data_IF_965695642037
#
_entry.id   IF_965695642037
#
_cell.length_a   1.000
_cell.length_b   1.000
_cell.length_c   1.000
_cell.angle_alpha   90.00
_cell.angle_beta   90.00
_cell.angle_gamma   90.00
#
_symmetry.space_group_name_H-M   'P 1'
#
loop_
_entity.id
_entity.type
_entity.pdbx_description
1 polymer ?
#
# COMPACT_ATOMS: atom_id res chain seq x y z
N UNK A 1 22.77 22.77 11.71
CA UNK A 1 21.21 23.54 11.78
C UNK A 1 20.57 21.93 12.25
N UNK A 2 19.68 22.21 13.49
CA UNK A 2 19.27 21.10 14.30
C UNK A 2 17.81 20.57 13.28
N UNK A 3 17.58 19.50 12.74
CA UNK A 3 16.37 18.93 12.02
C UNK A 3 15.46 19.63 12.94
N UNK A 4 14.07 19.44 11.75
CA UNK A 4 12.95 20.21 12.12
C UNK A 4 11.95 18.57 12.29
N UNK A 5 11.59 19.00 13.40
CA UNK A 5 10.77 17.81 13.60
C UNK A 5 9.41 17.91 13.12
N UNK A 6 9.15 17.54 11.68
CA UNK A 6 7.98 17.78 10.93
C UNK A 6 7.26 16.79 10.92
N UNK A 7 7.22 15.35 10.96
CA UNK A 7 7.05 14.35 11.39
C UNK A 7 8.02 12.79 11.69
N UNK A 8 7.75 12.07 12.46
CA UNK A 8 8.70 10.74 12.51
C UNK A 8 7.35 9.16 12.62
N UNK A 9 8.38 8.47 12.35
CA UNK A 9 7.96 6.72 12.18
C UNK A 9 7.65 6.35 13.75
N UNK A 10 6.80 5.97 14.31
CA UNK A 10 6.30 5.97 15.59
C UNK A 10 5.93 4.36 15.81
N UNK A 11 5.46 3.72 14.49
CA UNK A 11 5.19 2.13 14.96
C UNK A 11 5.78 1.37 13.42
N UNK A 12 5.94 0.39 13.22
CA UNK A 12 6.45 -0.43 12.49
C UNK A 12 5.94 -2.08 12.58
N UNK A 13 5.60 -2.64 11.80
CA UNK A 13 5.50 -4.23 12.06
C UNK A 13 5.73 -5.18 10.20
N UNK A 14 5.83 -5.98 10.30
CA UNK A 14 6.19 -6.66 9.24
C UNK A 14 5.35 -8.35 9.71
N UNK A 15 4.48 -8.45 8.62
CA UNK A 15 3.55 -10.24 9.01
C UNK A 15 4.38 -11.05 9.23
N UNK A 16 4.17 -12.37 10.15
CA UNK A 16 5.55 -12.95 10.37
C UNK A 16 6.05 -13.59 9.71
N UNK A 17 4.96 -14.48 8.13
CA UNK A 17 4.95 -15.21 7.86
C UNK A 17 4.95 -14.49 6.38
N UNK A 18 6.11 -15.43 5.59
CA UNK A 18 6.08 -15.08 4.09
C UNK A 18 5.43 -16.06 3.13
N UNK A 19 5.05 -16.95 3.42
CA UNK A 19 3.87 -18.27 3.16
C UNK A 19 3.36 -18.55 3.71
N UNK A 20 2.06 -17.96 3.34
CA UNK A 20 0.28 -18.13 3.75
C UNK A 20 -0.27 -19.38 3.42
N UNK A 21 0.11 -20.35 2.99
CA UNK A 21 -0.38 -21.38 2.40
C UNK A 21 -1.75 -21.04 1.53
N UNK A 22 -2.13 -20.02 1.47
CA UNK A 22 -4.02 -19.55 0.77
C UNK A 22 -4.25 -19.23 1.57
N UNK A 23 -4.09 -19.42 3.24
CA UNK A 23 -5.14 -19.31 4.32
C UNK A 23 -5.42 -17.69 4.69
N UNK A 24 -4.56 -16.70 4.22
CA UNK A 24 -4.84 -15.58 4.50
C UNK A 24 -4.57 -14.27 3.07
N UNK A 25 -5.48 -13.45 3.31
CA UNK A 25 -5.49 -12.75 1.86
C UNK A 25 -4.81 -11.56 2.14
N UNK A 26 -4.22 -10.78 0.91
CA UNK A 26 -3.70 -9.75 1.02
C UNK A 26 -4.52 -8.77 2.09
N UNK A 27 -5.95 -8.49 2.22
CA UNK A 27 -6.16 -7.26 3.09
C UNK A 27 -6.60 -8.01 4.40
N UNK A 28 -6.55 -9.06 5.17
CA UNK A 28 -5.90 -9.52 6.46
C UNK A 28 -4.57 -9.30 6.71
N UNK A 29 -3.40 -9.33 5.59
CA UNK A 29 -2.09 -9.03 5.97
C UNK A 29 -2.13 -8.06 6.51
N UNK A 30 -2.50 -6.89 5.39
CA UNK A 30 -2.69 -5.58 5.43
C UNK A 30 -3.41 -5.17 7.34
N UNK A 31 -4.72 -6.44 7.71
CA UNK A 31 -5.03 -5.41 8.85
C UNK A 31 -4.10 -6.31 9.97
N UNK A 32 -3.74 -7.13 10.04
CA UNK A 32 -2.94 -7.84 11.22
C UNK A 32 -1.73 -6.76 10.82
N UNK A 33 -1.26 -6.50 10.11
CA UNK A 33 -0.01 -5.46 10.05
C UNK A 33 -0.40 -4.16 10.39
N UNK A 34 -1.03 -3.45 10.37
CA UNK A 34 -1.47 -2.34 10.80
C UNK A 34 -2.28 -2.50 12.01
N UNK A 35 -2.78 -2.95 12.25
CA UNK A 35 -2.93 -3.29 14.11
C UNK A 35 -2.02 -3.29 14.91
N UNK A 36 -0.90 -4.09 14.47
CA UNK A 36 0.25 -4.30 15.13
C UNK A 36 1.21 -3.35 15.28
N UNK A 37 0.97 -2.52 13.80
CA UNK A 37 1.97 -1.27 14.22
C UNK A 37 1.35 0.19 14.70
N UNK A 38 -0.16 -0.21 15.07
CA UNK A 38 -0.76 1.21 15.78
C UNK A 38 -0.05 0.52 16.97
N UNK A 39 -0.59 -0.62 17.55
CA UNK A 39 -0.24 -1.04 18.98
C UNK A 39 1.22 -1.01 19.03
N UNK A 40 2.41 -1.04 18.49
CA UNK A 40 3.67 -0.44 18.78
C UNK A 40 3.57 1.09 18.69
N UNK A 41 3.11 1.59 17.82
CA UNK A 41 3.01 2.87 18.52
C UNK A 41 2.76 3.74 19.30
N UNK A 42 1.36 2.91 20.03
CA UNK A 42 0.47 3.13 21.41
C UNK A 42 -0.84 3.88 20.63
N UNK A 43 -1.08 3.41 19.32
CA UNK A 43 -2.43 4.29 18.93
C UNK A 43 -3.33 3.87 18.57
N UNK A 44 -3.95 4.13 18.27
CA UNK A 44 -5.90 3.57 18.15
C UNK A 44 -6.09 3.55 16.41
N UNK A 45 -7.16 2.92 15.95
CA UNK A 45 -7.36 2.98 14.59
C UNK A 45 -8.37 4.13 14.39
N UNK A 46 -8.93 5.04 15.81
CA UNK A 46 -9.53 6.14 15.32
C UNK A 46 -8.52 7.27 15.25
N UNK A 47 -7.22 7.36 15.73
CA UNK A 47 -6.25 8.09 15.16
C UNK A 47 -5.85 8.38 14.18
N UNK A 48 -6.10 7.09 13.34
CA UNK A 48 -5.62 7.05 11.54
C UNK A 48 -6.73 8.44 11.01
N UNK A 49 -5.93 9.17 10.19
CA UNK A 49 -6.79 10.42 9.35
C UNK A 49 -6.15 10.26 8.06
N UNK A 50 -5.50 9.59 7.68
CA UNK A 50 -4.26 9.44 6.31
C UNK A 50 -3.81 7.73 6.16
N UNK A 51 -4.48 7.48 4.70
CA UNK A 51 -4.14 6.08 4.40
C UNK A 51 -3.31 5.90 2.94
N UNK A 52 -2.38 5.54 3.03
CA UNK A 52 -1.05 5.54 1.72
C UNK A 52 -0.87 3.79 1.40
N UNK A 53 -1.82 4.05 0.36
CA UNK A 53 -1.67 1.92 -0.10
C UNK A 53 -1.51 2.12 -1.96
N UNK A 54 -0.49 1.12 -2.31
CA UNK A 54 -0.37 1.11 -3.72
C UNK A 54 -1.31 0.23 -4.63
N UNK A 55 -2.29 -0.32 -3.67
CA UNK A 55 -3.55 -1.17 -4.45
C UNK A 55 -3.29 -2.47 -4.23
N UNK A 56 -2.63 -3.37 -3.81
CA UNK A 56 -2.64 -4.61 -3.14
C UNK A 56 -3.92 -5.50 -2.66
N UNK A 57 -4.25 -6.50 -2.96
CA UNK A 57 -5.60 -7.05 -2.25
C UNK A 57 -6.87 -6.34 -2.66
N UNK A 58 -7.32 -5.05 -2.85
CA UNK A 58 -8.29 -4.19 -3.65
C UNK A 58 -8.03 -3.50 -4.72
N UNK A 59 -9.58 -3.53 -5.64
CA UNK A 59 -9.63 -2.71 -6.85
C UNK A 59 -9.86 -1.48 -6.97
N UNK A 60 -9.88 -0.53 -5.62
CA UNK A 60 -9.82 0.62 -5.45
C UNK A 60 -8.67 1.06 -4.54
N UNK A 61 -7.94 0.71 -4.60
CA UNK A 61 -6.69 0.58 -3.55
C UNK A 61 -6.89 1.69 -2.42
N UNK A 62 -6.38 2.49 -2.05
CA UNK A 62 -6.64 3.03 -0.01
C UNK A 62 -8.39 3.46 -0.08
N UNK A 63 -9.45 3.35 -1.24
CA UNK A 63 -10.18 3.34 -0.72
C UNK A 63 -10.75 2.22 0.00
N UNK A 64 -10.54 1.10 -0.46
CA UNK A 64 -10.51 -0.24 -0.45
C UNK A 64 -10.43 -0.62 1.16
N UNK A 65 -9.00 0.44 1.51
CA UNK A 65 -8.61 0.24 3.08
C UNK A 65 -9.19 1.25 3.77
N UNK A 66 -9.69 2.08 3.27
CA UNK A 66 -10.72 2.85 4.37
C UNK A 66 -12.09 2.21 5.04
N UNK A 67 -12.63 1.12 3.63
CA UNK A 67 -13.46 0.41 3.88
C UNK A 67 -13.30 -0.39 4.88
N UNK A 68 -12.36 -1.44 4.80
CA UNK A 68 -11.84 -2.58 5.24
C UNK A 68 -11.71 -2.03 6.81
N UNK A 69 -10.92 -0.93 7.17
CA UNK A 69 -10.23 -0.58 8.46
C UNK A 69 -11.96 -0.04 9.04
N UNK A 70 -12.60 0.61 8.60
CA UNK A 70 -13.88 1.21 8.91
C UNK A 70 -13.12 2.61 9.38
N UNK A 71 -12.72 3.22 8.91
CA UNK A 71 -11.88 4.18 8.82
C UNK A 71 -12.44 5.82 7.91
N UNK A 72 -12.48 6.72 8.19
CA UNK A 72 -13.00 8.29 7.67
C UNK A 72 -11.42 9.45 7.67
N UNK A 73 -10.38 8.28 6.69
CA UNK A 73 -9.40 9.86 6.19
C UNK A 73 -10.04 10.63 5.67
N UNK A 74 -9.05 11.64 6.49
CA UNK A 74 -9.28 13.06 5.15
C UNK A 74 -7.80 13.05 4.23
N UNK A 75 -6.80 12.24 4.01
CA UNK A 75 -5.89 11.95 2.90
C UNK A 75 -6.38 10.18 2.46
N UNK A 76 -6.42 10.05 1.24
CA UNK A 76 -6.16 8.74 0.95
C UNK A 76 -4.73 9.04 -0.43
N UNK A 77 -4.17 8.15 -0.65
CA UNK A 77 -3.18 8.29 -1.23
C UNK A 77 -2.99 6.56 -1.95
N UNK A 78 -3.22 6.65 -3.27
CA UNK A 78 -2.92 5.55 -4.05
C UNK A 78 -1.67 5.29 -4.65
N UNK A 79 -0.68 6.09 -4.96
CA UNK A 79 0.44 6.35 -5.98
C UNK A 79 1.07 4.90 -5.40
N UNK A 80 0.92 4.47 -6.76
CA UNK A 80 2.18 2.93 -6.95
C UNK A 80 3.10 3.32 -8.39
N UNK A 81 3.89 2.95 -7.91
CA UNK A 81 5.13 3.07 -8.90
C UNK A 81 5.99 2.02 -9.27
N UNK A 82 5.29 0.76 -8.27
CA UNK A 82 6.32 -0.18 -8.30
C UNK A 82 6.61 -0.42 -6.72
N UNK A 83 7.59 -0.88 -6.70
CA UNK A 83 8.50 -1.80 -5.21
C UNK A 83 8.43 -0.39 -4.73
N UNK A 84 8.89 0.75 -5.19
CA UNK A 84 9.59 1.78 -4.46
C UNK A 84 7.92 3.10 -4.29
N UNK A 85 7.10 2.52 -4.38
CA UNK A 85 5.72 3.10 -3.80
C UNK A 85 5.59 3.72 -2.54
N UNK A 86 6.59 2.88 -1.71
CA UNK A 86 6.07 3.14 -0.08
C UNK A 86 7.80 3.76 0.24
N UNK A 87 8.53 4.77 -0.38
CA UNK A 87 9.27 5.47 -0.33
C UNK A 87 8.14 7.17 -0.66
N UNK A 88 7.70 6.89 -1.85
CA UNK A 88 7.02 7.98 -2.03
C UNK A 88 5.63 8.56 -1.49
N UNK A 89 5.22 7.17 -0.42
CA UNK A 89 4.11 7.32 0.72
C UNK A 89 4.68 7.77 1.78
N UNK A 90 5.61 7.71 1.98
CA UNK A 90 6.51 7.94 3.30
C UNK A 90 6.99 9.71 2.68
N UNK A 91 7.70 9.74 2.04
CA UNK A 91 7.66 11.61 1.37
C UNK A 91 6.20 12.35 1.13
N UNK A 92 5.26 11.84 0.94
CA UNK A 92 4.12 12.33 0.87
C UNK A 92 3.43 12.39 1.90
N UNK A 93 3.31 11.61 2.90
CA UNK A 93 2.87 11.54 4.33
C UNK A 93 3.64 12.53 5.19
N UNK A 94 4.78 12.82 5.21
CA UNK A 94 5.64 13.75 5.64
C UNK A 94 4.93 15.14 4.88
N UNK A 95 4.84 15.46 3.87
CA UNK A 95 4.31 16.78 3.17
C UNK A 95 2.66 16.97 3.68
N UNK A 96 1.78 16.11 3.89
CA UNK A 96 0.66 16.23 4.32
C UNK A 96 0.64 16.29 5.52
N UNK A 97 1.36 15.70 6.54
CA UNK A 97 1.55 15.96 8.10
C UNK A 97 1.97 17.47 8.08
N UNK A 98 2.83 17.89 7.58
CA UNK A 98 3.67 19.30 7.38
C UNK A 98 2.49 20.04 7.23
N UNK A 99 1.86 20.21 6.29
CA UNK A 99 0.77 20.79 5.63
C UNK A 99 -0.60 20.70 6.29
N UNK A 100 -0.84 20.09 7.27
CA UNK A 100 -1.86 19.72 8.63
C UNK A 100 -3.09 19.27 7.61
N UNK A 101 -2.54 18.19 6.62
CA UNK A 101 -3.77 17.76 6.32
C UNK A 101 -4.50 16.79 6.79
N UNK A 102 -3.38 15.85 7.67
CA UNK A 102 -3.46 14.23 8.32
C UNK A 102 -2.41 14.89 9.27
N UNK A 103 -2.65 13.88 10.69
CA UNK A 103 -2.07 13.75 12.02
C UNK A 103 -1.19 12.42 12.25
N UNK A 104 -1.85 11.88 11.24
CA UNK A 104 -1.55 10.59 11.36
C UNK A 104 -1.95 9.23 10.40
N UNK A 105 -0.84 9.15 9.50
CA UNK A 105 -0.32 8.36 8.39
C UNK A 105 -0.31 7.36 8.62
N UNK A 106 -0.86 5.74 8.30
CA UNK A 106 -1.21 4.71 7.92
C UNK A 106 -0.59 3.93 6.31
N UNK A 107 0.47 3.65 6.12
CA UNK A 107 1.22 3.06 5.43
C UNK A 107 0.53 1.56 5.25
N UNK A 108 -0.03 1.41 4.24
CA UNK A 108 -0.41 -0.43 4.18
C UNK A 108 0.22 -1.37 3.10
N UNK A 109 1.23 -2.14 3.11
CA UNK A 109 1.14 -3.40 2.46
C UNK A 109 0.50 -4.97 2.80
N UNK A 110 0.31 -5.66 1.87
CA UNK A 110 0.00 -7.07 2.08
C UNK A 110 -0.04 -7.71 1.15
N UNK A 111 0.97 -9.10 0.50
CA UNK A 111 0.33 -9.55 -1.12
C UNK A 111 0.70 -11.00 -0.48
N UNK A 112 0.24 -11.73 -1.56
CA UNK A 112 0.49 -13.41 -1.23
C UNK A 112 0.60 -14.30 -2.79
N UNK A 113 1.67 -13.01 -3.49
CA UNK A 113 2.50 -13.10 -4.63
C UNK A 113 3.57 -14.62 -4.55
N UNK A 114 4.43 -14.89 -3.22
CA UNK A 114 5.15 -15.53 -2.90
C UNK A 114 4.40 -17.44 -2.81
N UNK A 115 3.47 -17.01 -1.65
CA UNK A 115 2.56 -17.89 -1.66
C UNK A 115 1.67 -18.52 -3.52
N UNK A 116 1.59 -17.75 -3.93
CA UNK A 116 0.50 -17.49 -5.35
C UNK A 116 1.91 -18.60 -6.60
N UNK A 117 3.41 -18.66 -6.02
CA UNK A 117 4.12 -18.49 -7.03
C UNK A 117 3.68 -17.47 -8.14
N UNK A 118 3.58 -16.14 -7.85
CA UNK A 118 3.17 -14.91 -8.81
C UNK A 118 4.39 -14.47 -8.76
N UNK A 119 5.37 -14.49 -10.19
CA UNK A 119 6.53 -13.02 -10.71
C UNK A 119 5.57 -11.66 -10.32
N UNK A 120 6.40 -10.94 -9.38
CA UNK A 120 6.12 -9.64 -8.97
C UNK A 120 7.63 -8.84 -9.54
N UNK A 121 7.49 -9.10 -10.27
CA UNK A 121 8.88 -7.47 -10.96
C UNK A 121 8.81 -7.26 -12.71
N UNK A 122 10.09 -7.41 -13.16
CA UNK A 122 10.05 -7.02 -14.60
C UNK A 122 10.48 -8.50 -15.58
N UNK A 123 9.64 -9.38 -14.70
CA UNK A 123 9.45 -10.62 -15.62
C UNK A 123 8.30 -10.40 -15.87
N UNK A 124 7.49 -10.23 -16.98
CA UNK A 124 6.19 -9.63 -17.61
C UNK A 124 5.14 -10.04 -16.85
N UNK A 125 4.30 -8.92 -16.79
CA UNK A 125 2.80 -9.66 -16.33
C UNK A 125 2.31 -10.51 -17.45
N UNK A 126 2.71 -11.20 -17.31
CA UNK A 126 2.34 -12.66 -18.53
C UNK A 126 0.19 -12.70 -17.80
N UNK A 127 0.00 -11.70 -18.94
CA UNK A 127 -1.75 -11.72 -19.19
C UNK A 127 -1.58 -11.26 -20.50
N UNK A 128 -2.08 -11.53 -21.76
CA UNK A 128 -1.95 -10.77 -23.26
C UNK A 128 -3.79 -10.53 -22.79
N UNK A 129 -3.88 -8.95 -22.77
CA UNK A 129 -5.26 -8.55 -22.40
C UNK A 129 -5.26 -8.63 -24.14
N UNK A 130 -6.72 -9.18 -24.53
CA UNK A 130 -6.66 -8.79 -26.19
C UNK A 130 -7.54 -8.03 -26.02
N UNK A 131 -7.21 -6.44 -25.16
CA UNK A 131 -7.84 -5.62 -25.65
C UNK A 131 -7.35 -4.91 -26.56
N UNK A 132 -8.06 -3.86 -27.25
CA UNK A 132 -7.81 -3.44 -28.22
C UNK A 132 -7.02 -2.39 -28.84
N UNK A 133 -6.17 -1.66 -27.16
CA UNK A 133 -5.15 -0.53 -27.01
C UNK A 133 -3.51 -1.50 -26.97
N UNK A 134 -3.66 -2.06 -27.11
CA UNK A 134 -2.83 -3.14 -26.85
C UNK A 134 -2.11 -3.33 -28.02
N UNK A 135 -2.85 -2.61 -29.31
CA UNK A 135 -1.75 -2.87 -30.13
C UNK A 135 -1.40 -1.74 -30.32
N UNK A 136 -1.25 -0.04 -29.59
CA UNK A 136 -0.31 0.58 -29.78
C UNK A 136 0.70 0.45 -29.12
N UNK A 137 1.07 -0.64 -28.42
CA UNK A 137 2.65 -0.89 -27.99
C UNK A 137 3.44 -2.31 -28.43
N UNK A 138 2.39 -3.16 -29.61
CA UNK A 138 3.03 -4.15 -29.89
C UNK A 138 3.42 -3.50 -31.18
N UNK A 139 4.60 -3.91 -31.81
CA UNK A 139 5.09 -3.89 -33.39
C UNK A 139 4.35 -4.01 -34.47
N UNK A 140 4.32 -3.44 -35.21
CA UNK A 140 3.20 -3.51 -35.98
C UNK A 140 3.43 -4.94 -36.70
N UNK A 141 2.65 -6.39 -36.95
CA UNK A 141 2.83 -7.57 -37.88
C UNK A 141 2.75 -8.78 -37.20
N UNK A 142 2.24 -8.67 -36.17
CA UNK A 142 1.72 -9.82 -35.23
C UNK A 142 0.63 -10.87 -35.31
N UNK A 143 -0.26 -10.73 -36.68
CA UNK A 143 -1.71 -11.41 -36.89
C UNK A 143 -1.17 -12.29 -38.16
#
# INVERSE_FOLDING_TARGET
MSQKRDAAIVGIHEYPSRDVEGEVSPLQIKAESAARALEDAGLNWSDVDGIYDAGEGGGMGGLTIAEYFGLHPSVIDTTSVGGSSYEFHAAHAKRDIAAGKCRVALLTYGSTAHSNARAIGVGGRGGASMHPAENMDAFAGMT
#
